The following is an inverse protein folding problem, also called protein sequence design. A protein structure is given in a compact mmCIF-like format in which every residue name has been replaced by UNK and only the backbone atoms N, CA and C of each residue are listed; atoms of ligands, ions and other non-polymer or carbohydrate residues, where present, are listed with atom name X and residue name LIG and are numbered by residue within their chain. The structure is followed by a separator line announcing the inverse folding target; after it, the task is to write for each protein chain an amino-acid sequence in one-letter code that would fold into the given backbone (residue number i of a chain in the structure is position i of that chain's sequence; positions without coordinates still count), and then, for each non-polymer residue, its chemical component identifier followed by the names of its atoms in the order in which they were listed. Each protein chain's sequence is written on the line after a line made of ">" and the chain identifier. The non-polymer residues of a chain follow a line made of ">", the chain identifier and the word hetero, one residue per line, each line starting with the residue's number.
data_IF_372421801591
#
_entry.id   IF_372421801591
#
_cell.length_a   1.000
_cell.length_b   1.000
_cell.length_c   1.000
_cell.angle_alpha   90.00
_cell.angle_beta   90.00
_cell.angle_gamma   90.00
#
_symmetry.space_group_name_H-M   'P 1'
#
loop_
_entity.id
_entity.type
_entity.pdbx_description
1 polymer ?
#
# COMPACT_ATOMS: atom_id res chain seq x y z
N UNK A 1 -5.12 37.58 -33.11
CA UNK A 1 -5.30 37.26 -32.30
C UNK A 1 -6.78 36.29 -32.42
N UNK A 2 -7.94 36.46 -32.97
CA UNK A 2 -8.65 35.06 -32.93
C UNK A 2 -8.55 34.10 -32.88
N UNK A 3 -7.39 33.85 -34.35
CA UNK A 3 -7.15 32.52 -35.17
C UNK A 3 -5.82 31.98 -34.13
N UNK A 4 -5.46 32.88 -33.23
CA UNK A 4 -3.97 31.94 -32.51
C UNK A 4 -4.68 31.57 -30.91
N UNK A 5 -6.22 32.68 -30.30
CA UNK A 5 -6.95 31.84 -29.59
C UNK A 5 -7.66 30.42 -29.65
N UNK A 6 -7.96 30.60 -31.01
CA UNK A 6 -8.91 29.10 -31.45
C UNK A 6 -7.73 27.76 -31.17
N UNK A 7 -6.31 28.43 -31.78
CA UNK A 7 -5.59 27.31 -31.66
C UNK A 7 -5.11 26.59 -30.52
N UNK A 8 -4.49 27.56 -29.77
CA UNK A 8 -4.50 27.36 -27.99
C UNK A 8 -5.55 26.94 -27.11
N UNK A 9 -6.63 27.16 -27.53
CA UNK A 9 -7.73 26.34 -27.84
C UNK A 9 -8.20 24.97 -27.48
N UNK A 10 -7.63 24.90 -29.16
CA UNK A 10 -7.82 23.40 -29.48
C UNK A 10 -6.93 22.54 -28.82
N UNK A 11 -5.11 23.16 -28.68
CA UNK A 11 -4.26 22.67 -28.01
C UNK A 11 -4.33 22.09 -26.53
N UNK A 12 -4.98 22.86 -26.18
CA UNK A 12 -5.42 22.56 -24.54
C UNK A 12 -7.02 21.33 -24.49
N UNK A 13 -7.72 21.37 -25.09
CA UNK A 13 -8.30 20.18 -25.56
C UNK A 13 -8.29 19.25 -25.98
N UNK A 14 -7.10 19.15 -26.94
CA UNK A 14 -6.26 18.27 -26.99
C UNK A 14 -4.99 17.24 -25.95
N UNK A 15 -4.39 18.19 -24.75
CA UNK A 15 -3.51 17.88 -24.23
C UNK A 15 -3.86 16.60 -23.45
N UNK A 16 -4.96 16.23 -22.86
CA UNK A 16 -5.49 15.40 -22.16
C UNK A 16 -5.25 13.79 -23.29
N UNK A 17 -5.47 14.01 -24.45
CA UNK A 17 -5.00 12.70 -25.28
C UNK A 17 -4.00 12.06 -25.53
N UNK A 18 -3.92 10.47 -24.79
CA UNK A 18 -2.50 9.51 -25.30
C UNK A 18 -2.02 9.05 -26.83
N UNK A 19 -0.93 9.84 -27.10
CA UNK A 19 -0.84 8.89 -28.82
C UNK A 19 -0.79 7.69 -28.96
N UNK A 20 -1.58 6.89 -29.82
CA UNK A 20 -1.03 5.35 -30.21
C UNK A 20 0.08 5.39 -30.86
N UNK A 21 1.01 4.28 -30.79
CA UNK A 21 0.37 2.76 -30.65
C UNK A 21 0.21 2.97 -29.04
N UNK A 22 -0.54 1.68 -28.24
CA UNK A 22 -0.94 1.32 -27.07
C UNK A 22 -0.91 -0.10 -27.08
N UNK A 23 -0.19 -0.46 -25.69
CA UNK A 23 0.32 -2.08 -25.77
C UNK A 23 -0.86 -2.49 -24.77
N UNK A 24 -1.50 -3.65 -25.49
CA UNK A 24 -2.65 -4.72 -25.19
C UNK A 24 -2.40 -6.07 -24.58
N UNK A 25 -2.57 -6.05 -23.48
CA UNK A 25 -2.47 -7.68 -22.93
C UNK A 25 -3.57 -8.19 -22.82
N UNK A 26 -4.26 -8.99 -23.26
CA UNK A 26 -5.26 -9.89 -23.27
C UNK A 26 -5.80 -10.91 -22.28
N UNK A 27 -6.09 -10.49 -21.20
CA UNK A 27 -5.88 -11.71 -19.87
C UNK A 27 -7.90 -12.03 -19.69
N UNK A 28 -8.23 -12.54 -20.98
CA UNK A 28 -9.38 -13.52 -20.67
C UNK A 28 -9.39 -14.13 -22.16
N UNK A 29 -10.50 -15.02 -22.23
CA UNK A 29 -11.39 -15.80 -23.54
C UNK A 29 -11.50 -14.85 -24.34
N UNK A 30 -10.88 -14.85 -25.60
CA UNK A 30 -11.30 -14.16 -26.99
C UNK A 30 -12.66 -13.71 -26.76
N UNK A 31 -12.43 -12.53 -27.35
CA UNK A 31 -14.02 -11.67 -27.58
C UNK A 31 -15.03 -10.97 -26.27
N UNK A 32 -14.04 -11.71 -25.03
CA UNK A 32 -14.55 -10.90 -23.46
C UNK A 32 -14.58 -9.69 -23.20
N UNK A 33 -13.40 -8.99 -24.23
CA UNK A 33 -12.85 -7.63 -23.80
C UNK A 33 -12.13 -7.23 -22.54
N UNK A 34 -11.76 -8.75 -21.81
CA UNK A 34 -10.83 -8.64 -20.72
C UNK A 34 -9.54 -8.54 -21.09
N UNK A 35 -9.06 -7.35 -21.14
CA UNK A 35 -7.90 -6.74 -21.64
C UNK A 35 -7.17 -5.36 -20.35
N UNK A 36 -6.08 -5.70 -20.62
CA UNK A 36 -5.40 -4.16 -19.84
C UNK A 36 -4.61 -3.55 -21.12
N UNK A 37 -5.05 -2.03 -21.50
CA UNK A 37 -4.09 -1.13 -21.76
C UNK A 37 -3.18 -0.21 -21.05
N UNK A 38 -1.88 -0.13 -22.30
CA UNK A 38 -0.89 0.52 -21.58
C UNK A 38 -0.88 1.81 -22.69
N UNK A 39 -0.19 2.55 -21.96
CA UNK A 39 0.78 3.85 -22.79
C UNK A 39 2.53 3.57 -22.22
N UNK A 40 2.97 2.74 -23.57
CA UNK A 40 4.49 2.17 -23.01
C UNK A 40 5.48 3.78 -22.84
N UNK A 41 4.83 5.00 -22.86
CA UNK A 41 5.55 5.66 -22.36
C UNK A 41 5.28 6.13 -20.76
N UNK A 42 4.18 6.28 -20.72
CA UNK A 42 3.83 5.89 -18.93
C UNK A 42 4.79 4.88 -18.14
N UNK A 43 4.88 3.80 -18.88
CA UNK A 43 4.77 2.30 -18.45
C UNK A 43 6.49 2.90 -17.91
N UNK A 44 7.40 3.04 -19.38
CA UNK A 44 8.83 3.72 -18.99
C UNK A 44 9.10 4.86 -17.71
N UNK A 45 8.18 5.85 -17.72
CA UNK A 45 8.57 6.89 -16.81
C UNK A 45 8.35 6.41 -15.22
N UNK A 46 7.15 5.45 -15.08
CA UNK A 46 7.11 4.22 -14.00
C UNK A 46 8.03 3.46 -13.56
N UNK A 47 8.84 2.84 -14.56
CA UNK A 47 9.95 2.11 -14.55
C UNK A 47 10.84 2.51 -13.62
N UNK A 48 11.69 4.13 -13.84
CA UNK A 48 12.09 4.65 -13.26
C UNK A 48 12.06 4.83 -11.85
N UNK A 49 10.47 4.89 -11.74
CA UNK A 49 10.42 5.30 -10.03
C UNK A 49 10.41 3.95 -9.43
N UNK A 50 10.36 2.61 -9.94
CA UNK A 50 10.34 1.63 -9.45
C UNK A 50 11.75 0.57 -9.73
N UNK A 51 12.97 1.25 -9.88
CA UNK A 51 14.20 0.91 -9.99
C UNK A 51 14.37 0.81 -8.20
N UNK A 52 15.47 -0.68 -8.02
CA UNK A 52 15.46 -0.93 -7.10
C UNK A 52 17.10 -1.25 -6.89
N UNK A 53 17.56 0.10 -5.63
CA UNK A 53 18.62 -0.08 -5.47
C UNK A 53 19.77 -1.10 -5.16
N UNK A 54 20.98 -0.99 -5.28
CA UNK A 54 21.90 -2.14 -5.31
C UNK A 54 21.88 -2.44 -4.33
N UNK A 55 22.30 -3.86 -4.03
CA UNK A 55 22.38 -4.54 -2.61
C UNK A 55 23.97 -4.31 -2.20
N UNK A 56 23.75 -4.04 -0.66
CA UNK A 56 25.35 -4.15 -0.35
C UNK A 56 25.71 -5.73 -0.98
N UNK A 57 27.06 -6.12 -0.44
CA UNK A 57 27.78 -7.70 -0.68
C UNK A 57 27.01 -8.02 0.61
N UNK A 58 26.55 -9.09 0.96
CA UNK A 58 26.23 -9.86 1.33
C UNK A 58 27.39 -10.31 2.53
N UNK A 59 27.21 -9.78 4.03
CA UNK A 59 27.92 -10.54 5.27
C UNK A 59 27.67 -11.69 5.49
N UNK A 60 28.92 -12.46 5.98
CA UNK A 60 28.69 -14.13 6.43
C UNK A 60 28.06 -13.82 7.45
N UNK A 61 27.33 -15.14 8.13
CA UNK A 61 26.64 -15.36 8.72
C UNK A 61 27.64 -16.28 10.11
N UNK A 62 28.82 -15.45 10.16
CA UNK A 62 29.83 -15.32 11.12
C UNK A 62 29.89 -14.89 12.61
N UNK A 63 30.68 -15.53 13.59
CA UNK A 63 30.97 -14.81 14.88
C UNK A 63 29.30 -14.83 15.95
N UNK A 64 30.01 -13.72 16.59
CA UNK A 64 29.07 -13.57 17.76
C UNK A 64 27.38 -12.78 17.28
N UNK A 65 26.69 -13.06 17.64
CA UNK A 65 25.09 -12.76 17.51
C UNK A 65 24.85 -10.95 18.23
N UNK A 66 24.15 -10.68 17.29
CA UNK A 66 23.68 -8.88 17.51
C UNK A 66 22.98 -8.47 19.10
N UNK A 67 22.59 -9.99 19.31
CA UNK A 67 21.86 -10.16 20.78
C UNK A 67 22.89 -10.36 21.79
N UNK A 68 23.95 -10.89 21.31
CA UNK A 68 25.23 -10.84 22.75
C UNK A 68 25.81 -9.90 22.18
N UNK A 69 26.15 -9.29 21.34
CA UNK A 69 27.35 -8.13 20.86
C UNK A 69 26.65 -6.58 21.23
N UNK A 70 25.37 -6.48 20.89
CA UNK A 70 24.99 -4.91 21.56
C UNK A 70 23.81 -4.86 22.41
N UNK A 71 23.92 -3.80 23.38
CA UNK A 71 22.52 -3.62 23.99
C UNK A 71 21.66 -3.20 23.73
N UNK A 72 20.41 -3.71 23.87
CA UNK A 72 18.87 -3.09 23.54
C UNK A 72 18.21 -3.71 21.81
N UNK A 73 19.68 -5.22 21.65
CA UNK A 73 19.10 -5.92 20.36
C UNK A 73 17.22 -6.48 20.75
N UNK A 74 16.17 -6.18 20.52
CA UNK A 74 15.06 -7.06 20.68
C UNK A 74 14.40 -7.59 19.41
N UNK A 75 14.65 -7.27 17.97
CA UNK A 75 14.28 -8.14 17.08
C UNK A 75 15.11 -8.88 16.57
N UNK A 76 16.17 -7.97 15.69
CA UNK A 76 17.34 -8.86 15.13
C UNK A 76 18.63 -9.18 16.02
N UNK A 77 18.04 -9.84 17.00
CA UNK A 77 19.10 -10.78 17.87
C UNK A 77 19.80 -11.75 17.27
N UNK A 78 19.13 -12.58 16.40
CA UNK A 78 19.85 -13.91 15.84
C UNK A 78 20.92 -13.23 14.51
N UNK A 79 21.06 -12.15 14.42
CA UNK A 79 21.52 -11.70 13.47
C UNK A 79 23.24 -11.89 13.90
N UNK A 80 24.62 -12.36 12.72
CA UNK A 80 25.90 -12.03 12.95
C UNK A 80 25.77 -10.55 13.25
N UNK A 81 27.26 -10.08 14.10
CA UNK A 81 27.49 -8.34 13.76
C UNK A 81 27.79 -7.95 12.59
N UNK A 82 28.39 -8.73 11.13
CA UNK A 82 28.71 -7.87 9.75
C UNK A 82 27.50 -7.92 9.15
N UNK A 83 25.83 -8.98 9.62
CA UNK A 83 24.53 -8.54 9.10
C UNK A 83 23.76 -7.58 9.32
N UNK A 84 24.06 -7.66 11.31
CA UNK A 84 23.24 -6.58 11.68
C UNK A 84 23.84 -5.36 10.88
N UNK A 85 25.26 -5.16 11.27
CA UNK A 85 25.64 -3.85 10.49
C UNK A 85 24.68 -3.58 8.51
N UNK A 86 25.63 -4.99 8.02
CA UNK A 86 25.18 -4.77 7.08
C UNK A 86 23.23 -3.74 6.39
N UNK A 87 22.44 -4.80 7.46
CA UNK A 87 20.88 -4.27 7.41
C UNK A 87 20.80 -2.96 7.86
N UNK A 88 21.65 -2.08 8.94
CA UNK A 88 21.45 -0.66 9.10
C UNK A 88 21.96 -0.11 7.78
N UNK A 89 22.57 -0.29 6.93
CA UNK A 89 22.98 0.88 6.14
C UNK A 89 22.39 0.33 5.49
N UNK A 90 21.90 -0.86 4.71
CA UNK A 90 20.71 -0.91 3.48
C UNK A 90 19.60 -0.30 4.00
N UNK A 91 19.07 -0.25 5.48
CA UNK A 91 18.12 0.44 5.90
C UNK A 91 17.69 2.03 6.01
N UNK A 92 18.98 2.43 6.03
CA UNK A 92 19.12 4.03 6.01
C UNK A 92 19.22 4.51 4.66
N UNK A 93 19.58 3.74 3.12
CA UNK A 93 19.31 3.87 1.77
C UNK A 93 17.93 3.91 1.92
N UNK A 94 17.61 2.91 2.51
CA UNK A 94 15.73 3.29 2.23
C UNK A 94 15.01 3.86 2.92
N UNK A 95 15.08 4.19 3.42
CA UNK A 95 14.10 5.21 4.20
C UNK A 95 14.86 6.32 4.57
N UNK A 96 15.77 7.16 5.02
CA UNK A 96 16.07 8.01 5.56
C UNK A 96 17.77 8.49 5.02
N UNK A 97 17.85 8.14 3.64
CA UNK A 97 19.74 8.95 3.09
C UNK A 97 19.87 10.23 3.40
N UNK A 98 18.96 11.05 3.59
CA UNK A 98 20.13 12.20 3.43
C UNK A 98 19.92 12.72 5.20
N UNK A 99 19.40 11.91 6.01
CA UNK A 99 19.93 12.36 7.38
C UNK A 99 20.35 11.21 8.22
N UNK A 100 20.65 9.73 7.64
CA UNK A 100 21.61 8.93 7.66
C UNK A 100 21.16 8.09 8.71
N UNK A 101 21.97 7.93 9.77
CA UNK A 101 21.73 6.82 10.88
C UNK A 101 20.95 7.70 12.20
N UNK A 102 21.40 8.95 11.90
CA UNK A 102 21.32 10.10 13.28
C UNK A 102 19.18 10.42 12.83
N UNK A 103 18.85 9.43 11.60
CA UNK A 103 17.22 9.54 11.97
C UNK A 103 16.85 8.57 13.13
N UNK A 104 17.22 7.69 13.17
CA UNK A 104 16.44 6.81 13.95
C UNK A 104 17.69 6.46 15.06
N UNK A 105 18.68 7.05 15.33
CA UNK A 105 19.32 7.26 16.72
C UNK A 105 20.38 8.10 16.95
N UNK A 106 20.29 7.91 18.49
CA UNK A 106 21.24 8.81 19.02
C UNK A 106 22.91 8.75 18.83
N UNK A 107 23.64 9.79 18.13
CA UNK A 107 24.99 9.00 18.10
C UNK A 107 25.09 9.05 19.38
N UNK A 108 25.67 9.46 20.18
CA UNK A 108 26.11 9.37 21.83
C UNK A 108 25.60 8.03 22.25
N UNK A 109 24.41 7.03 21.71
CA UNK A 109 24.35 6.18 22.32
C UNK A 109 23.60 5.28 21.41
N UNK A 110 23.73 4.24 20.72
CA UNK A 110 22.87 3.84 19.45
C UNK A 110 21.90 3.02 20.46
N UNK A 111 22.06 2.42 21.52
CA UNK A 111 21.10 1.80 22.43
C UNK A 111 19.87 2.75 22.62
N UNK A 112 20.06 3.66 22.61
CA UNK A 112 19.09 4.61 23.44
C UNK A 112 17.90 4.87 22.45
N UNK A 113 16.44 4.80 23.17
CA UNK A 113 15.18 4.29 22.49
C UNK A 113 14.44 5.65 22.80
N UNK A 114 14.87 6.81 23.53
CA UNK A 114 14.26 7.91 22.75
C UNK A 114 14.01 8.42 21.84
N UNK A 115 14.47 8.54 20.91
CA UNK A 115 14.08 8.93 19.01
C UNK A 115 12.18 7.76 19.29
N UNK A 116 11.86 8.54 18.95
CA UNK A 116 10.23 8.18 18.41
C UNK A 116 10.50 7.43 17.26
N UNK A 117 11.49 7.79 16.44
CA UNK A 117 11.65 7.04 14.86
C UNK A 117 12.31 5.32 15.31
N UNK A 118 12.78 5.58 16.36
CA UNK A 118 13.63 3.90 16.53
C UNK A 118 12.36 3.12 17.28
N UNK A 119 11.62 3.86 17.84
CA UNK A 119 10.46 2.72 18.21
C UNK A 119 9.51 2.24 17.47
N UNK A 120 9.39 3.50 16.06
CA UNK A 120 8.54 2.63 15.12
C UNK A 120 9.27 2.01 14.29
N UNK A 121 10.88 2.13 13.94
CA UNK A 121 11.49 1.67 13.17
C UNK A 121 11.84 -0.44 13.45
N UNK A 122 11.61 0.06 14.89
CA UNK A 122 11.48 -1.47 15.31
C UNK A 122 10.23 -2.58 14.76
N UNK A 123 8.95 -1.77 15.28
CA UNK A 123 7.82 -2.23 14.54
C UNK A 123 7.66 -2.70 13.48
N UNK A 124 8.51 -1.64 12.51
CA UNK A 124 8.65 -1.74 11.26
C UNK A 124 9.23 -3.05 10.80
N UNK A 125 10.41 -3.46 11.15
CA UNK A 125 11.14 -4.57 11.26
C UNK A 125 10.31 -5.99 11.43
N UNK A 126 9.63 -5.94 12.14
CA UNK A 126 8.52 -6.69 13.16
C UNK A 126 7.73 -7.16 12.18
N UNK A 127 6.90 -6.10 11.40
CA UNK A 127 6.23 -5.52 10.50
C UNK A 127 6.70 -6.00 8.88
N UNK A 128 7.87 -6.30 8.76
CA UNK A 128 8.50 -6.91 7.29
C UNK A 128 8.49 -8.26 7.58
N UNK A 129 9.28 -8.89 8.69
CA UNK A 129 9.14 -10.38 9.02
C UNK A 129 8.12 -10.89 9.00
N UNK A 130 6.84 -10.45 9.36
CA UNK A 130 5.68 -11.03 9.75
C UNK A 130 5.00 -11.05 8.16
N UNK A 131 5.28 -9.87 6.98
CA UNK A 131 4.75 -10.02 6.09
C UNK A 131 5.27 -11.27 5.45
N UNK A 132 6.54 -11.29 5.17
CA UNK A 132 7.52 -11.64 4.12
C UNK A 132 7.03 -13.22 4.71
N UNK A 133 6.84 -13.60 6.06
CA UNK A 133 6.77 -15.23 6.33
C UNK A 133 5.23 -15.56 6.88
N UNK A 134 4.11 -14.63 6.92
CA UNK A 134 2.73 -15.35 7.09
C UNK A 134 2.13 -14.41 5.99
N UNK A 135 2.44 -14.00 5.55
CA UNK A 135 1.42 -13.22 4.13
C UNK A 135 1.71 -13.83 2.62
N UNK A 136 2.43 -15.07 2.60
CA UNK A 136 3.20 -15.60 1.32
C UNK A 136 2.05 -15.77 0.37
N UNK A 137 0.77 -16.20 0.50
CA UNK A 137 -0.38 -16.09 -0.04
C UNK A 137 -0.70 -15.03 -1.14
N UNK A 138 -0.13 -13.72 -0.21
CA UNK A 138 -0.10 -12.40 -1.38
C UNK A 138 1.11 -11.69 -2.21
N UNK A 139 2.18 -11.97 -0.82
CA UNK A 139 3.76 -11.90 -1.14
C UNK A 139 4.55 -12.35 -1.97
N UNK A 140 3.95 -14.16 -2.06
CA UNK A 140 4.92 -15.09 -2.21
C UNK A 140 6.20 -15.00 -1.75
N UNK A 141 7.19 -15.50 -2.62
CA UNK A 141 8.69 -15.64 -2.31
C UNK A 141 9.51 -13.72 -3.12
N UNK A 142 8.93 -13.22 -3.50
CA UNK A 142 8.91 -11.68 -3.72
C UNK A 142 9.30 -10.57 -2.25
N UNK A 143 8.45 -11.12 -1.73
CA UNK A 143 8.47 -10.39 0.03
C UNK A 143 8.41 -9.02 -0.53
N UNK A 144 8.44 -8.20 0.79
CA UNK A 144 8.64 -7.14 0.98
C UNK A 144 10.19 -6.48 1.51
N UNK A 145 10.26 -5.22 1.77
CA UNK A 145 11.54 -4.44 2.27
C UNK A 145 11.19 -3.22 2.76
N UNK A 146 11.67 -2.51 3.63
CA UNK A 146 11.81 -0.99 4.03
C UNK A 146 11.27 -0.17 2.50
N UNK A 147 12.38 -0.54 1.59
CA UNK A 147 11.88 0.24 0.63
C UNK A 147 10.91 0.15 -0.61
N UNK A 148 10.06 -0.74 -0.26
CA UNK A 148 9.09 -0.90 -0.91
C UNK A 148 7.92 -0.01 -0.54
N UNK A 149 7.88 0.40 0.48
CA UNK A 149 6.92 1.49 0.67
C UNK A 149 8.05 2.76 1.17
N UNK A 150 8.99 2.99 1.70
CA UNK A 150 9.34 4.20 1.59
C UNK A 150 10.24 5.02 0.74
N UNK A 151 10.63 3.66 -0.55
CA UNK A 151 11.39 4.21 -1.67
C UNK A 151 12.37 5.55 -1.24
N UNK A 152 13.19 5.14 -0.19
CA UNK A 152 14.29 6.61 0.13
C UNK A 152 13.55 7.70 1.24
N UNK A 153 12.23 7.96 1.61
CA UNK A 153 11.68 8.63 2.18
C UNK A 153 11.39 8.26 3.67
N UNK A 154 11.64 9.37 4.59
CA UNK A 154 11.13 8.72 5.91
C UNK A 154 9.72 8.52 5.87
N UNK A 155 8.96 8.82 4.99
CA UNK A 155 7.18 9.21 5.40
C UNK A 155 7.17 8.73 4.13
N UNK A 156 6.39 7.12 3.72
CA UNK A 156 6.07 7.08 2.02
C UNK A 156 4.84 7.81 1.69
N UNK A 157 5.09 7.92 0.36
CA UNK A 157 4.02 8.88 -0.65
C UNK A 157 3.19 9.01 -0.23
N UNK A 158 2.49 7.21 -0.28
CA UNK A 158 1.05 7.02 -0.49
C UNK A 158 0.55 6.45 0.86
N UNK A 159 0.57 7.36 1.75
CA UNK A 159 -0.06 6.54 2.83
C UNK A 159 -1.83 7.69 3.21
N UNK A 160 -2.72 6.96 4.24
CA UNK A 160 -3.51 7.42 4.44
C UNK A 160 -4.35 7.54 5.63
N UNK A 161 -4.62 8.60 5.86
CA UNK A 161 -5.77 9.35 7.15
C UNK A 161 -7.13 9.35 7.22
N UNK A 162 -8.04 8.71 8.50
CA UNK A 162 -9.32 9.24 8.47
C UNK A 162 -9.68 10.36 8.07
N UNK A 163 -10.28 10.40 6.96
CA UNK A 163 -11.15 11.79 6.74
C UNK A 163 -12.07 12.18 7.19
N UNK A 164 -11.87 13.74 7.42
CA UNK A 164 -12.72 14.09 8.25
C UNK A 164 -14.52 14.32 7.71
N UNK A 165 -15.38 13.72 8.30
CA UNK A 165 -17.02 14.19 7.72
C UNK A 165 -17.51 15.32 7.86
N UNK A 166 -17.61 16.18 6.72
CA UNK A 166 -17.83 17.17 6.34
C UNK A 166 -19.01 17.78 7.59
N UNK A 167 -18.95 18.82 8.07
CA UNK A 167 -19.97 18.74 9.07
C UNK A 167 -21.52 19.18 8.62
N UNK A 168 -22.37 19.00 9.19
CA UNK A 168 -23.77 18.81 9.45
C UNK A 168 -23.81 21.08 9.12
N UNK A 169 -23.84 21.12 7.77
CA UNK A 169 -23.66 22.59 7.77
C UNK A 169 -24.85 23.04 7.37
N UNK A 170 -25.23 24.39 8.28
CA UNK A 170 -26.55 25.21 8.42
C UNK A 170 -26.72 26.12 7.05
N UNK A 171 -26.19 25.77 6.32
CA UNK A 171 -26.38 26.54 4.62
C UNK A 171 -27.33 26.10 3.59
N UNK A 172 -28.46 25.25 4.05
CA UNK A 172 -29.41 24.17 3.01
C UNK A 172 -28.82 23.54 2.13
N UNK A 173 -27.27 23.53 1.99
CA UNK A 173 -26.89 22.69 0.90
C UNK A 173 -26.49 21.30 0.64
N UNK A 174 -27.57 20.83 2.22
CA UNK A 174 -27.31 19.41 2.62
C UNK A 174 -25.98 18.65 2.66
N UNK A 175 -26.00 17.66 3.25
CA UNK A 175 -24.82 16.52 3.44
C UNK A 175 -24.97 15.67 2.23
N UNK A 176 -23.14 16.08 1.98
CA UNK A 176 -22.40 15.13 1.09
C UNK A 176 -22.07 13.34 1.54
N UNK A 177 -22.40 13.53 2.71
CA UNK A 177 -22.52 11.98 3.17
C UNK A 177 -21.05 11.40 2.27
N UNK A 178 -20.15 11.85 2.80
CA UNK A 178 -18.13 11.33 2.63
C UNK A 178 -18.51 10.92 1.21
N UNK A 179 -19.04 11.39 -0.06
CA UNK A 179 -19.02 11.50 -1.36
C UNK A 179 -19.46 12.91 -2.28
N UNK A 180 -19.36 12.85 -3.18
CA UNK A 180 -19.47 13.89 -4.52
C UNK A 180 -18.68 15.23 -4.52
N UNK A 181 -17.34 14.90 -3.87
CA UNK A 181 -16.04 15.45 -4.37
C UNK A 181 -14.88 14.96 -4.88
N UNK A 182 -14.30 15.01 -6.17
CA UNK A 182 -13.38 14.50 -6.91
C UNK A 182 -12.59 14.15 -5.88
N UNK A 183 -11.78 13.25 -5.59
CA UNK A 183 -11.01 12.57 -4.49
C UNK A 183 -9.78 11.73 -5.41
N UNK A 184 -8.65 11.94 -5.25
CA UNK A 184 -7.45 11.18 -5.64
C UNK A 184 -7.90 9.58 -5.47
N UNK A 185 -7.91 9.63 -3.89
CA UNK A 185 -8.38 7.88 -3.56
C UNK A 185 -9.10 6.79 -4.47
N UNK A 186 -10.23 7.41 -5.06
CA UNK A 186 -11.51 6.85 -5.77
C UNK A 186 -10.88 7.53 -7.64
N UNK A 187 -9.87 7.98 -8.14
CA UNK A 187 -9.57 7.86 -8.91
C UNK A 187 -10.22 9.22 -9.55
N UNK A 188 -10.30 10.31 -8.92
CA UNK A 188 -10.78 11.80 -9.15
C UNK A 188 -12.71 11.69 -9.26
N UNK A 189 -12.84 10.45 -8.93
CA UNK A 189 -14.64 10.39 -8.61
C UNK A 189 -15.21 11.07 -7.95
N UNK A 190 -17.06 10.68 -8.04
CA UNK A 190 -17.46 11.26 -6.92
C UNK A 190 -18.03 10.54 -6.20
N UNK A 191 -17.48 9.02 -6.22
CA UNK A 191 -18.11 7.78 -5.06
C UNK A 191 -17.30 8.30 -3.74
N UNK A 192 -17.70 8.13 -2.61
CA UNK A 192 -17.14 7.53 -1.44
C UNK A 192 -15.40 7.79 -1.51
N UNK A 193 -15.39 9.13 -0.55
CA UNK A 193 -13.67 9.06 -0.53
C UNK A 193 -12.51 8.53 0.57
N UNK A 194 -13.77 7.71 1.37
CA UNK A 194 -12.10 7.11 2.29
C UNK A 194 -13.18 5.76 2.28
N UNK A 195 -13.00 5.11 1.61
CA UNK A 195 -12.93 3.11 1.72
C UNK A 195 -11.92 2.80 2.78
N UNK A 196 -11.22 3.14 3.00
CA UNK A 196 -9.67 3.08 3.96
C UNK A 196 -10.75 2.53 4.98
N UNK A 197 -11.45 3.35 5.54
CA UNK A 197 -11.70 3.59 7.23
C UNK A 197 -12.71 2.07 7.65
N UNK A 198 -13.39 1.83 6.26
CA UNK A 198 -14.85 0.57 6.55
C UNK A 198 -13.89 -0.49 6.36
N UNK A 199 -13.47 -0.48 4.99
CA UNK A 199 -12.59 -1.98 4.41
C UNK A 199 -11.51 -1.77 4.72
N UNK A 200 -10.51 -1.30 5.11
CA UNK A 200 -9.39 -1.80 5.67
C UNK A 200 -8.59 -1.50 6.90
N UNK A 201 -9.11 -0.91 7.59
CA UNK A 201 -9.29 -0.37 8.94
C UNK A 201 -10.28 -1.25 9.84
N UNK A 202 -11.64 -0.92 9.04
CA UNK A 202 -12.91 -1.98 9.69
C UNK A 202 -12.99 -2.99 8.78
N UNK A 203 -13.73 -3.79 8.93
CA UNK A 203 -14.17 -5.52 8.79
C UNK A 203 -15.38 -5.34 7.78
N UNK A 204 -15.92 -3.84 7.53
CA UNK A 204 -16.95 -4.30 6.85
C UNK A 204 -17.77 -5.51 5.56
N UNK A 205 -18.69 -5.59 5.09
CA UNK A 205 -18.82 -6.48 4.17
C UNK A 205 -18.91 -5.57 2.96
N UNK A 206 -17.50 -6.06 2.22
CA UNK A 206 -17.49 -5.53 0.28
C UNK A 206 -18.79 -5.99 -0.44
N UNK A 207 -19.18 -7.58 -0.25
CA UNK A 207 -20.51 -8.10 -1.12
C UNK A 207 -21.14 -7.33 -1.36
N UNK A 208 -21.93 -6.99 -2.56
CA UNK A 208 -23.08 -6.37 -2.59
C UNK A 208 -24.44 -7.28 -3.38
N UNK A 209 -23.53 -8.10 -4.19
CA UNK A 209 -24.57 -8.53 -4.95
C UNK A 209 -25.64 -10.11 -4.64
N UNK A 210 -26.81 -10.40 -5.18
CA UNK A 210 -27.35 -11.57 -4.55
C UNK A 210 -26.56 -12.69 -4.69
N UNK A 211 -26.99 -14.05 -4.19
CA UNK A 211 -26.92 -15.29 -4.79
C UNK A 211 -27.56 -16.22 -5.40
N UNK A 212 -28.58 -15.18 -5.55
CA UNK A 212 -29.98 -16.00 -6.31
C UNK A 212 -30.78 -14.82 -7.32
N UNK A 213 -31.47 -15.25 -8.46
CA UNK A 213 -31.73 -14.45 -9.21
C UNK A 213 -33.07 -13.93 -8.63
N UNK A 214 -33.73 -14.28 -7.86
CA UNK A 214 -34.76 -13.60 -7.51
C UNK A 214 -34.40 -13.01 -6.56
N UNK A 215 -35.36 -11.91 -6.04
CA UNK A 215 -35.05 -11.04 -4.71
C UNK A 215 -35.27 -12.11 -3.59
N UNK A 216 -34.26 -12.69 -2.96
CA UNK A 216 -34.55 -13.50 -1.60
C UNK A 216 -33.34 -13.13 -0.95
N UNK A 217 -33.99 -12.41 0.16
CA UNK A 217 -33.16 -11.69 1.53
C UNK A 217 -32.01 -11.05 1.29
N UNK A 218 -31.39 -10.47 -0.07
CA UNK A 218 -30.51 -9.57 -0.08
C UNK A 218 -31.24 -8.42 0.60
N UNK A 219 -30.63 -7.50 1.89
CA UNK A 219 -30.58 -6.75 1.88
C UNK A 219 -29.94 -5.44 1.89
N UNK A 220 -28.34 -5.78 0.93
CA UNK A 220 -27.85 -4.95 0.35
C UNK A 220 -28.20 -3.60 -0.28
N UNK A 221 -27.53 -2.01 0.24
CA UNK A 221 -28.26 -0.96 -0.95
C UNK A 221 -27.30 -0.83 -2.08
N UNK A 222 -28.11 0.73 -2.65
CA UNK A 222 -27.01 1.34 -3.78
C UNK A 222 -25.80 2.00 -3.14
N UNK A 223 -26.28 2.46 -2.21
CA UNK A 223 -24.51 3.40 -1.20
C UNK A 223 -24.03 2.34 -0.99
N UNK A 224 -23.99 1.03 -0.65
CA UNK A 224 -23.00 0.26 -0.16
C UNK A 224 -22.76 -0.23 -1.38
N UNK A 225 -23.61 -1.13 -2.59
CA UNK A 225 -22.26 -0.90 -4.14
C UNK A 225 -21.46 0.65 -4.22
N UNK A 226 -22.13 1.44 -3.77
CA UNK A 226 -20.69 2.87 -4.58
C UNK A 226 -19.67 3.06 -3.55
N UNK A 227 -19.60 2.20 -2.00
CA UNK A 227 -18.61 2.28 -1.48
C UNK A 227 -17.89 1.18 -1.54
N UNK A 228 -18.25 -0.02 -1.97
CA UNK A 228 -17.11 -1.27 -2.57
C UNK A 228 -16.85 -0.77 -4.06
N UNK A 229 -17.33 0.09 -4.75
CA UNK A 229 -16.78 0.15 -6.19
C UNK A 229 -15.83 1.19 -5.84
N UNK A 230 -15.94 2.42 -4.74
CA UNK A 230 -14.72 2.98 -4.67
C UNK A 230 -14.04 2.51 -3.93
N UNK A 231 -13.96 1.65 -2.85
CA UNK A 231 -12.70 0.60 -2.90
C UNK A 231 -12.51 0.33 -3.94
N UNK A 232 -12.74 -1.00 -4.92
CA UNK A 232 -12.61 -1.14 -6.28
C UNK A 232 -11.55 -0.65 -6.97
N UNK A 233 -12.13 0.86 -7.49
CA UNK A 233 -11.36 2.55 -8.11
C UNK A 233 -10.38 1.85 -7.27
N UNK A 234 -10.16 2.62 -5.86
CA UNK A 234 -8.80 2.58 -5.62
C UNK A 234 -7.88 1.45 -5.52
N UNK A 235 -8.29 0.26 -5.64
CA UNK A 235 -7.50 -0.63 -5.83
C UNK A 235 -7.30 -1.09 -7.16
N UNK A 236 -8.07 -0.85 -8.44
CA UNK A 236 -7.45 -0.60 -9.75
C UNK A 236 -5.98 0.70 -9.93
N UNK A 237 -6.38 1.64 -8.91
CA UNK A 237 -5.32 2.39 -9.51
C UNK A 237 -4.44 2.30 -8.68
N UNK A 238 -3.99 1.85 -7.22
CA UNK A 238 -2.83 1.54 -6.70
C UNK A 238 -2.42 0.39 -7.26
N UNK A 239 -2.73 -0.77 -7.94
CA UNK A 239 -2.01 -1.77 -9.02
C UNK A 239 -2.00 -0.86 -10.45
N UNK A 240 -2.42 0.11 -10.83
CA UNK A 240 -1.97 0.39 -12.21
C UNK A 240 -2.92 -0.66 -13.09
N UNK A 241 -4.32 -0.84 -12.73
CA UNK A 241 -4.75 -2.25 -13.64
C UNK A 241 -6.01 -1.83 -13.83
N UNK A 242 -7.01 -2.13 -14.85
CA UNK A 242 -8.36 -1.88 -14.86
C UNK A 242 -9.15 -3.31 -13.96
N UNK A 243 -10.26 -3.00 -14.06
CA UNK A 243 -11.49 -4.21 -13.30
C UNK A 243 -11.20 -5.39 -13.62
N UNK A 244 -10.53 -5.65 -15.10
CA UNK A 244 -10.59 -7.03 -15.94
C UNK A 244 -9.40 -8.36 -15.81
N UNK A 245 -8.49 -7.45 -14.49
CA UNK A 245 -7.35 -7.95 -14.12
C UNK A 245 -7.62 -8.56 -12.71
N UNK A 246 -8.84 -8.76 -12.92
CA UNK A 246 -9.33 -9.53 -11.13
C UNK A 246 -10.62 -9.93 -11.67
N UNK A 247 -11.79 -9.41 -12.38
CA UNK A 247 -13.03 -9.90 -13.08
C UNK A 247 -13.44 -9.67 -14.33
N UNK A 248 -14.05 -10.93 -14.30
CA UNK A 248 -15.18 -11.14 -15.49
C UNK A 248 -16.22 -9.88 -15.07
N UNK A 249 -16.20 -8.93 -15.69
CA UNK A 249 -17.27 -8.06 -15.36
C UNK A 249 -18.67 -8.02 -15.62
N UNK A 250 -19.21 -9.41 -16.42
CA UNK A 250 -20.70 -9.58 -16.49
C UNK A 250 -21.21 -10.29 -15.29
N UNK A 251 -20.42 -10.92 -14.49
CA UNK A 251 -20.26 -11.33 -13.36
C UNK A 251 -19.59 -10.95 -11.98
N UNK A 252 -19.37 -9.75 -11.80
CA UNK A 252 -18.54 -9.45 -10.61
C UNK A 252 -18.10 -10.44 -9.24
N UNK A 253 -19.58 -11.12 -9.00
CA UNK A 253 -19.69 -11.89 -7.73
C UNK A 253 -19.21 -13.26 -7.87
N UNK A 254 -19.02 -13.30 -9.57
CA UNK A 254 -19.10 -15.31 -9.67
C UNK A 254 -17.44 -15.44 -9.68
N UNK A 255 -16.95 -15.77 -8.50
CA UNK A 255 -15.33 -16.76 -8.30
C UNK A 255 -15.20 -17.47 -9.62
N UNK A 256 -15.75 -18.46 -10.49
CA UNK A 256 -15.59 -19.52 -10.86
C UNK A 256 -15.46 -18.44 -12.50
N UNK A 257 -14.06 -18.74 -13.25
CA UNK A 257 -13.58 -17.90 -14.33
C UNK A 257 -13.30 -16.71 -13.77
N UNK A 258 -13.26 -16.08 -13.12
CA UNK A 258 -12.26 -15.15 -12.41
C UNK A 258 -11.19 -15.38 -12.57
N UNK A 259 -10.29 -13.86 -13.04
CA UNK A 259 -8.78 -14.20 -13.21
C UNK A 259 -8.40 -14.54 -11.88
N UNK A 260 -7.11 -15.42 -11.58
CA UNK A 260 -6.79 -15.90 -9.92
C UNK A 260 -5.92 -14.68 -9.18
N UNK A 261 -5.81 -13.79 -9.54
CA UNK A 261 -5.25 -12.04 -9.20
C UNK A 261 -6.41 -11.98 -8.05
N UNK A 262 -7.69 -12.43 -8.42
CA UNK A 262 -8.79 -11.74 -7.29
C UNK A 262 -8.55 -12.75 -6.20
N UNK A 263 -7.51 -13.57 -5.90
CA UNK A 263 -7.70 -14.64 -4.79
C UNK A 263 -6.41 -14.12 -4.07
N UNK A 264 -5.45 -13.73 -4.88
CA UNK A 264 -4.19 -12.49 -4.36
C UNK A 264 -4.75 -11.37 -3.59
N UNK A 265 -5.40 -10.72 -4.36
CA UNK A 265 -6.53 -8.98 -4.08
C UNK A 265 -7.12 -9.55 -2.43
N UNK A 266 -7.77 -10.55 -3.01
CA UNK A 266 -9.12 -10.48 -1.60
C UNK A 266 -7.91 -11.17 -0.32
N UNK A 267 -6.53 -11.84 -0.50
CA UNK A 267 -5.44 -12.35 0.61
C UNK A 267 -5.29 -10.59 0.79
N UNK A 268 -4.81 -9.72 -0.26
CA UNK A 268 -4.38 -8.18 0.63
C UNK A 268 -5.39 -7.15 0.83
N UNK A 269 -6.31 -7.55 0.70
CA UNK A 269 -7.25 -6.61 1.90
C UNK A 269 -7.30 -7.08 3.65
N UNK A 270 -7.07 -8.33 3.46
CA UNK A 270 -6.56 -8.91 5.07
C UNK A 270 -5.25 -8.46 5.55
N UNK A 271 -4.55 -8.40 5.11
CA UNK A 271 -2.54 -8.21 5.02
C UNK A 271 -2.85 -6.57 5.41
N UNK A 272 -3.73 -6.12 4.86
CA UNK A 272 -3.74 -4.50 4.75
C UNK A 272 -4.90 -3.89 6.08
N UNK A 273 -6.01 -4.73 6.94
CA UNK A 273 -6.18 -4.81 8.32
C UNK A 273 -5.83 -4.87 9.07
N UNK A 274 -4.79 -6.46 8.85
CA UNK A 274 -3.85 -6.95 9.47
C UNK A 274 -2.60 -5.87 9.82
N UNK A 275 -2.25 -5.21 8.95
CA UNK A 275 -1.18 -4.08 9.51
C UNK A 275 -1.62 -3.31 9.47
N UNK A 276 -2.36 -2.32 9.07
CA UNK A 276 -3.38 -1.12 9.96
C UNK A 276 -3.50 -1.09 11.45
N UNK A 277 -4.16 -2.21 11.94
CA UNK A 277 -4.60 -2.46 13.12
C UNK A 277 -3.70 -3.23 14.20
N UNK A 278 -2.50 -4.12 13.77
CA UNK A 278 -1.95 -4.48 14.76
C UNK A 278 -0.57 -3.96 14.68
N UNK A 279 -0.01 -3.43 13.94
CA UNK A 279 1.41 -2.31 13.77
C UNK A 279 1.06 -0.87 13.60
N UNK A 280 0.24 -0.31 12.97
CA UNK A 280 0.15 1.24 12.79
C UNK A 280 -0.33 1.53 14.00
N UNK A 281 -2.05 1.59 13.74
CA UNK A 281 -2.86 2.09 15.50
C UNK A 281 -2.49 1.88 16.42
N UNK A 282 -1.69 1.03 16.96
CA UNK A 282 -0.75 0.80 18.23
C UNK A 282 -0.07 2.06 18.36
N UNK A 283 0.64 2.31 17.64
CA UNK A 283 1.97 3.45 17.01
C UNK A 283 1.04 4.73 17.59
N UNK A 284 -0.08 5.39 17.61
CA UNK A 284 -0.49 6.25 17.60
C UNK A 284 0.21 6.97 18.40
N UNK A 285 0.15 7.15 19.90
CA UNK A 285 0.89 7.97 20.47
C UNK A 285 2.26 8.01 20.64
N UNK A 286 3.19 6.79 19.99
CA UNK A 286 4.61 7.36 19.23
C UNK A 286 4.38 8.54 18.79
N UNK A 287 3.81 8.98 17.21
CA UNK A 287 4.16 9.19 16.74
C UNK A 287 3.68 10.86 17.42
N UNK A 288 4.89 12.22 16.74
CA UNK A 288 4.35 13.42 17.31
C UNK A 288 3.20 13.67 16.39
N UNK A 289 2.70 15.20 17.10
CA UNK A 289 1.62 16.04 16.12
C UNK A 289 1.50 15.65 14.84
N UNK A 290 2.57 16.55 14.33
CA UNK A 290 2.70 16.53 13.06
C UNK A 290 2.74 15.24 11.76
N UNK A 291 2.70 14.27 12.56
CA UNK A 291 2.66 12.81 11.40
C UNK A 291 1.30 12.19 12.03
N UNK A 292 0.72 12.81 12.47
CA UNK A 292 -1.31 12.45 12.57
C UNK A 292 -1.77 13.46 12.16
N UNK A 293 -3.18 12.62 11.35
CA UNK A 293 -3.97 13.31 10.48
C UNK A 293 -5.04 14.15 11.40
N UNK A 294 -6.16 14.58 10.89
CA UNK A 294 -6.79 16.14 11.42
C UNK A 294 -7.78 15.47 12.50
N UNK A 295 -7.51 14.07 12.59
CA UNK A 295 -8.69 13.38 13.34
C UNK A 295 -7.62 12.73 14.98
N UNK A 296 -6.29 13.20 14.45
CA UNK A 296 -5.18 12.90 15.59
C UNK A 296 -4.78 11.13 15.16
N UNK A 297 -5.08 10.92 14.38
CA UNK A 297 -4.80 9.14 13.81
C UNK A 297 -3.96 9.10 12.90
N UNK A 298 -2.71 8.08 12.95
CA UNK A 298 -1.94 8.11 12.17
C UNK A 298 -2.00 7.76 10.91
N UNK A 299 -0.90 7.51 10.13
CA UNK A 299 -0.73 7.32 8.48
C UNK A 299 -1.00 5.83 8.16
N UNK A 300 -1.64 5.49 7.90
CA UNK A 300 -1.93 3.97 7.74
C UNK A 300 -1.64 3.34 6.06
N UNK A 301 -1.52 2.61 6.12
CA UNK A 301 -1.06 1.30 4.90
C UNK A 301 -2.18 1.35 4.12
N UNK A 302 -2.50 1.13 2.68
CA UNK A 302 -3.35 1.02 2.09
C UNK A 302 -2.57 0.24 0.35
N UNK A 303 -3.44 -0.34 -0.63
CA UNK A 303 -2.51 -1.10 -1.89
C UNK A 303 -1.64 0.24 -2.35
N UNK A 304 -2.06 1.18 -2.10
CA UNK A 304 -0.77 2.38 -2.99
C UNK A 304 0.32 2.46 -2.21
N UNK A 305 0.22 2.49 -1.17
CA UNK A 305 1.96 2.57 -0.01
C UNK A 305 2.72 1.74 -0.81
N UNK A 306 2.78 0.23 -0.95
CA UNK A 306 3.46 -0.86 -1.54
C UNK A 306 3.33 -0.37 -3.29
N UNK A 307 2.05 -0.92 -4.12
CA UNK A 307 2.22 -1.35 -5.45
C UNK A 307 2.45 0.12 -6.26
N UNK A 308 2.00 1.47 -5.75
CA UNK A 308 2.40 2.79 -6.23
C UNK A 308 1.89 2.43 -8.04
N UNK A 309 0.88 2.46 -8.08
CA UNK A 309 0.55 2.14 -9.55
C UNK A 309 1.37 0.75 -10.13
N UNK A 310 1.89 0.00 -9.50
CA UNK A 310 2.27 -0.88 -10.60
C UNK A 310 1.44 -2.02 -9.83
N UNK A 311 1.19 -3.46 -11.22
CA UNK A 311 0.88 -4.70 -10.91
C UNK A 311 1.25 -5.35 -9.55
N UNK A 312 2.95 -5.40 -9.74
CA UNK A 312 3.37 -5.74 -8.35
C UNK A 312 4.44 -4.92 -8.01
N UNK A 313 4.99 -4.67 -6.38
CA UNK A 313 5.71 -3.87 -6.38
C UNK A 313 7.20 -3.54 -7.14
N UNK A 314 7.93 -3.02 -7.20
CA UNK A 314 9.29 -2.87 -8.10
C UNK A 314 9.43 -3.88 -9.02
N UNK A 315 7.53 -3.72 -9.54
CA UNK A 315 7.62 -4.86 -10.94
C UNK A 315 7.93 -6.44 -10.44
N UNK A 316 7.83 -6.28 -9.41
CA UNK A 316 8.24 -7.56 -8.63
C UNK A 316 9.73 -8.17 -8.52
N UNK A 317 9.96 -7.63 -8.17
CA UNK A 317 12.05 -7.60 -8.33
C UNK A 317 12.06 -8.15 -6.75
N UNK A 318 12.46 -9.37 -6.18
CA UNK A 318 12.89 -9.47 -5.21
C UNK A 318 14.06 -9.34 -4.68
N UNK A 319 14.13 -8.31 -3.66
CA UNK A 319 15.14 -7.42 -2.74
C UNK A 319 15.39 -8.40 -1.61
N UNK A 320 14.29 -8.97 -1.26
CA UNK A 320 14.59 -10.20 -0.17
C UNK A 320 15.37 -10.61 -0.69
N UNK A 321 15.77 -11.56 -1.90
CA UNK A 321 16.42 -12.32 -1.93
C UNK A 321 17.83 -11.68 -1.30
N UNK A 322 18.01 -11.42 -1.46
CA UNK A 322 19.41 -10.54 -0.84
C UNK A 322 19.54 -10.18 0.64
N UNK A 323 18.55 -9.74 1.18
CA UNK A 323 18.65 -9.89 2.96
C UNK A 323 17.13 -11.11 3.32
N UNK A 324 17.92 -12.25 3.62
CA UNK A 324 17.31 -13.37 4.31
C UNK A 324 16.73 -13.21 5.57
N UNK A 325 17.84 -12.36 6.24
CA UNK A 325 17.26 -11.72 7.64
C UNK A 325 15.61 -10.95 7.88
N UNK A 326 15.25 -10.80 6.65
CA UNK A 326 14.04 -9.97 6.77
C UNK A 326 12.73 -10.96 6.48
N UNK A 327 13.39 -12.27 6.22
CA UNK A 327 12.48 -13.72 6.33
C UNK A 327 12.48 -14.17 7.74
N UNK A 328 13.46 -13.89 8.24
CA UNK A 328 12.92 -14.58 10.01
C UNK A 328 11.73 -14.49 10.67
N UNK A 329 11.99 -15.73 11.71
CA UNK A 329 10.68 -15.22 12.50
C UNK A 329 9.34 -14.57 12.57
N UNK A 330 8.38 -14.28 12.72
CA UNK A 330 7.99 -12.88 13.47
C UNK A 330 8.52 -13.45 15.05
N UNK A 331 7.66 -12.05 15.55
CA UNK A 331 7.67 -12.06 17.07
C UNK A 331 6.24 -12.73 16.99
N UNK A 332 5.97 -13.61 18.42
CA UNK A 332 4.98 -13.60 18.52
C UNK A 332 3.73 -12.70 18.19
N UNK A 333 2.92 -12.84 17.79
CA UNK A 333 1.38 -12.14 17.60
C UNK A 333 1.67 -10.81 19.04
N UNK A 334 1.58 -9.90 19.67
CA UNK A 334 1.20 -9.58 20.41
C UNK A 334 -0.27 -9.96 20.48
N UNK A 335 -0.96 -10.66 21.18
CA UNK A 335 -2.12 -10.77 20.88
C UNK A 335 -2.92 -9.77 21.25
N UNK A 336 -3.50 -8.85 20.40
CA UNK A 336 -4.38 -8.01 20.92
C UNK A 336 -5.57 -8.50 21.17
N UNK A 337 -6.19 -8.13 22.84
CA UNK A 337 -6.78 -8.81 23.22
C UNK A 337 -8.19 -8.76 22.31
N UNK A 338 -8.73 -10.13 21.80
CA UNK A 338 -10.08 -10.23 20.85
C UNK A 338 -10.96 -9.35 22.15
N UNK A 339 -11.74 -8.16 21.81
CA UNK A 339 -13.01 -7.94 22.34
C UNK A 339 -13.72 -8.27 21.07
#
# INVERSE_FOLDING_TARGET
>A
MKRMLALLLSTLALAACERPPMDSVQHGFRGTGMAQIYNPRAVEAQEARNEVPPALPAAPDEGPKAGKLYKNVKVLGDLSGGQFTRLMVSMTTWIAPEQGCNYCHNPANFADDSLYTKVVARRMIEMTRYINSDWKNHVAETGVTCYTCHRGQPVPAQVWFRKKDEPYGSNFMGDKAGQNTPDRDVNLSSLPYDPFTPFLLGNENIRVNGNTALPTGNRQSIKQAEWTYGLMTHMSQGLGVNCTYCHNTRAFANWEGSPPQRVTAWHGIRMARDLNNDYMVPLTEQFPAHRKGELGDVAKVNCGTCHQGAYKPLYGRSMVADFPELKGPSPERAQVAKR
#
